data_IF_462125691250
#
_entry.id   IF_462125691250
#
_cell.length_a   1.000
_cell.length_b   1.000
_cell.length_c   1.000
_cell.angle_alpha   90.00
_cell.angle_beta   90.00
_cell.angle_gamma   90.00
#
_symmetry.space_group_name_H-M   'P 1'
#
loop_
_entity.id
_entity.type
_entity.pdbx_description
1 polymer ?
#
# COMPACT_ATOMS: atom_id res chain seq x y z
N UNK A 1 23.60 -14.25 11.34
CA UNK A 1 23.20 -14.69 10.28
C UNK A 1 23.49 -13.62 9.29
N UNK A 2 23.95 -13.86 8.29
CA UNK A 2 24.25 -12.81 7.30
C UNK A 2 22.65 -12.46 6.57
N UNK A 3 23.24 -11.40 5.96
CA UNK A 3 22.20 -10.85 5.24
C UNK A 3 21.45 -11.32 4.01
N UNK A 4 22.15 -12.50 3.30
CA UNK A 4 21.34 -13.01 2.23
C UNK A 4 20.87 -14.63 3.10
N UNK A 5 21.70 -15.00 4.20
CA UNK A 5 20.64 -16.07 4.47
C UNK A 5 19.68 -15.43 4.75
N UNK A 6 19.68 -14.32 5.62
CA UNK A 6 17.91 -13.77 6.29
C UNK A 6 17.21 -13.06 4.89
N UNK A 7 17.59 -13.00 3.63
CA UNK A 7 16.98 -12.87 2.91
C UNK A 7 15.84 -13.81 2.54
N UNK A 8 16.99 -14.79 1.92
CA UNK A 8 15.74 -16.32 1.73
C UNK A 8 15.15 -16.83 2.74
N UNK A 9 15.23 -16.40 4.30
CA UNK A 9 14.40 -16.82 5.47
C UNK A 9 13.31 -15.93 5.59
N UNK A 10 13.34 -14.74 5.07
CA UNK A 10 11.83 -14.11 4.92
C UNK A 10 11.41 -14.33 3.64
N UNK A 11 12.29 -14.31 2.27
CA UNK A 11 11.44 -14.69 1.08
C UNK A 11 10.06 -15.56 1.02
N UNK A 12 9.12 -14.75 0.48
CA UNK A 12 7.22 -15.28 0.09
C UNK A 12 7.14 -14.78 1.63
N UNK A 13 6.90 -13.69 2.31
CA UNK A 13 6.42 -13.54 3.69
C UNK A 13 5.29 -13.60 3.62
N UNK A 14 4.28 -12.94 3.08
CA UNK A 14 3.13 -12.51 2.73
C UNK A 14 2.55 -13.77 2.32
N UNK A 15 3.00 -14.62 1.16
CA UNK A 15 2.25 -15.98 1.15
C UNK A 15 2.23 -16.91 1.90
N UNK A 16 3.57 -16.78 3.37
CA UNK A 16 3.49 -17.91 4.09
C UNK A 16 2.60 -17.29 5.38
N UNK A 17 2.58 -16.09 5.42
CA UNK A 17 1.18 -15.61 6.85
C UNK A 17 -0.22 -15.98 5.83
N UNK A 18 -0.27 -15.98 4.76
CA UNK A 18 -1.81 -16.19 4.36
C UNK A 18 -1.95 -18.18 4.17
N UNK A 19 -0.78 -18.53 4.11
CA UNK A 19 -1.15 -20.33 4.29
C UNK A 19 -0.69 -20.40 5.75
N UNK A 20 -0.83 -19.46 6.99
CA UNK A 20 -1.20 -19.88 8.42
C UNK A 20 0.51 -19.99 8.88
N UNK A 21 1.55 -19.44 7.79
CA UNK A 21 2.72 -20.25 8.49
C UNK A 21 3.70 -18.86 8.69
N UNK A 22 4.36 -19.14 9.75
CA UNK A 22 4.95 -17.96 10.52
C UNK A 22 6.22 -17.74 9.42
N UNK A 23 6.47 -16.27 8.99
CA UNK A 23 7.37 -15.91 8.16
C UNK A 23 9.37 -16.21 8.92
N UNK A 24 9.67 -16.48 8.05
CA UNK A 24 11.29 -16.70 8.69
C UNK A 24 11.14 -18.35 9.26
N UNK A 25 10.31 -18.71 9.29
CA UNK A 25 10.18 -20.51 9.61
C UNK A 25 10.80 -21.43 8.87
N UNK A 26 10.52 -22.59 9.53
CA UNK A 26 11.11 -23.51 8.43
C UNK A 26 10.19 -24.48 7.26
N UNK A 27 9.08 -23.80 7.42
CA UNK A 27 8.11 -24.58 6.73
C UNK A 27 7.80 -23.39 5.65
N UNK A 28 7.40 -24.20 4.77
CA UNK A 28 6.81 -23.67 3.45
C UNK A 28 5.59 -24.25 3.28
N UNK A 29 4.62 -23.23 2.04
CA UNK A 29 3.20 -23.93 1.68
C UNK A 29 3.56 -25.07 0.50
N UNK A 30 2.51 -26.03 0.93
CA UNK A 30 2.40 -27.30 -0.24
C UNK A 30 2.52 -26.64 -1.30
N UNK A 31 3.10 -26.53 -3.00
CA UNK A 31 3.14 -26.83 -3.89
C UNK A 31 1.63 -26.60 -4.47
N UNK A 32 0.77 -27.60 -4.30
CA UNK A 32 -0.19 -27.74 -4.74
C UNK A 32 -1.82 -26.74 -4.01
N UNK A 33 -1.65 -26.42 -2.86
CA UNK A 33 -1.91 -25.19 -2.09
C UNK A 33 -1.88 -23.69 -2.33
N UNK A 34 -0.99 -23.49 -3.12
CA UNK A 34 -0.47 -21.92 -3.29
C UNK A 34 -1.12 -21.05 -4.32
N UNK A 35 -2.46 -21.31 -5.02
CA UNK A 35 -3.34 -21.18 -5.12
C UNK A 35 -4.58 -20.33 -4.48
N UNK A 36 -4.82 -22.01 -3.87
CA UNK A 36 -5.48 -21.75 -2.68
C UNK A 36 -5.56 -20.52 -1.70
N UNK A 37 -4.43 -19.97 -1.41
CA UNK A 37 -3.70 -19.38 -0.40
C UNK A 37 -4.01 -18.31 -0.92
N UNK A 38 -3.77 -17.81 -2.22
CA UNK A 38 -3.99 -16.76 -2.65
C UNK A 38 -5.42 -16.02 -2.88
N UNK A 39 -5.92 -17.01 -3.29
CA UNK A 39 -7.60 -17.08 -2.88
C UNK A 39 -7.87 -16.55 -2.00
N UNK A 40 -7.31 -16.67 -0.74
CA UNK A 40 -7.99 -15.89 0.45
C UNK A 40 -7.88 -14.33 0.47
N UNK A 41 -6.79 -13.84 -0.22
CA UNK A 41 -7.02 -12.06 -0.19
C UNK A 41 -8.08 -11.49 -0.82
N UNK A 42 -8.99 -12.35 -2.04
CA UNK A 42 -10.05 -11.50 -2.82
C UNK A 42 -11.45 -12.18 -1.18
N UNK A 43 -11.22 -12.41 0.11
CA UNK A 43 -11.67 -12.84 1.20
C UNK A 43 -12.01 -12.39 2.18
N UNK A 44 -10.33 -11.46 2.07
CA UNK A 44 -10.43 -10.70 3.33
C UNK A 44 -11.50 -9.38 3.40
N UNK A 45 -11.96 -9.59 4.74
CA UNK A 45 -13.15 -7.92 5.25
C UNK A 45 -12.06 -6.87 4.84
N UNK A 46 -10.97 -6.52 4.91
CA UNK A 46 -10.34 -4.63 3.85
C UNK A 46 -8.95 -5.75 3.25
N UNK A 47 -8.65 -4.98 2.57
CA UNK A 47 -7.29 -5.15 2.08
C UNK A 47 -6.78 -3.62 2.11
N UNK A 48 -5.89 -3.39 2.15
CA UNK A 48 -4.81 -1.91 1.93
C UNK A 48 -3.56 -1.91 1.52
N UNK A 49 -3.05 -0.98 0.79
CA UNK A 49 -1.75 -0.86 0.54
C UNK A 49 -1.04 0.29 1.00
N UNK A 50 0.48 -0.29 1.60
CA UNK A 50 1.19 0.76 2.04
C UNK A 50 1.46 1.39 1.33
N UNK A 51 1.62 1.38 -0.24
CA UNK A 51 2.10 3.05 -1.12
C UNK A 51 1.16 3.30 -1.09
N UNK A 52 -0.29 2.94 -0.89
CA UNK A 52 -1.50 3.82 -1.20
C UNK A 52 -2.02 4.14 0.59
N UNK A 53 -1.22 4.40 1.09
CA UNK A 53 -1.67 4.65 2.89
C UNK A 53 -2.86 5.55 3.24
N UNK A 54 -2.46 6.61 2.84
CA UNK A 54 -4.22 7.37 2.95
C UNK A 54 -5.18 6.96 2.49
N UNK A 55 -5.28 6.49 1.34
CA UNK A 55 -6.93 5.53 0.62
C UNK A 55 -6.84 4.87 0.88
N UNK A 56 -5.59 3.68 1.74
CA UNK A 56 -6.07 2.60 2.53
C UNK A 56 -6.97 2.79 4.27
N UNK A 57 -6.43 3.62 4.41
CA UNK A 57 -7.10 4.41 5.83
C UNK A 57 -8.93 4.58 5.35
N UNK A 58 -9.09 5.64 4.27
CA UNK A 58 -10.43 6.45 4.01
C UNK A 58 -11.08 4.95 3.32
N UNK A 59 -10.57 4.45 2.89
CA UNK A 59 -11.44 2.98 2.35
C UNK A 59 -11.70 1.84 3.06
N UNK A 60 -10.98 1.72 4.57
CA UNK A 60 -10.81 1.37 5.68
C UNK A 60 -12.99 1.59 6.58
N UNK A 61 -12.47 3.60 6.08
CA UNK A 61 -13.63 3.89 7.26
C UNK A 61 -14.86 3.68 6.16
N UNK A 62 -14.87 4.30 4.87
CA UNK A 62 -15.40 3.72 3.88
C UNK A 62 -16.42 2.38 3.95
N UNK A 63 -15.54 1.07 3.98
CA UNK A 63 -15.81 0.28 3.78
C UNK A 63 -16.98 -0.58 5.12
N UNK A 64 -16.31 -0.05 6.47
CA UNK A 64 -17.00 -0.56 7.90
C UNK A 64 -17.24 0.93 8.67
N UNK A 65 -17.34 2.02 8.08
CA UNK A 65 -17.35 3.16 9.17
C UNK A 65 -16.79 3.78 10.18
N UNK A 66 -16.86 4.09 11.18
CA UNK A 66 -16.42 4.83 11.80
C UNK A 66 -15.70 6.69 11.48
N UNK A 67 -14.69 7.28 12.55
CA UNK A 67 -14.43 8.36 12.52
C UNK A 67 -12.84 8.18 12.38
N UNK A 68 -12.04 8.62 11.28
CA UNK A 68 -11.08 8.80 10.83
C UNK A 68 -10.29 9.46 11.88
N UNK A 69 -9.12 9.60 12.52
CA UNK A 69 -8.51 10.00 13.30
C UNK A 69 -6.67 10.68 12.67
N UNK A 70 -6.71 11.61 12.81
CA UNK A 70 -5.44 12.32 12.24
C UNK A 70 -4.03 11.61 12.68
N UNK A 71 -4.18 10.80 13.79
CA UNK A 71 -2.97 9.39 14.27
C UNK A 71 -3.28 8.48 13.17
N UNK A 72 -4.11 8.43 12.76
CA UNK A 72 -3.87 6.89 11.32
C UNK A 72 -3.26 7.16 10.43
N UNK A 73 -3.05 8.32 9.83
CA UNK A 73 -2.35 8.87 9.06
C UNK A 73 -0.68 9.09 8.73
N UNK A 74 -0.38 8.85 10.56
CA UNK A 74 1.47 9.31 10.72
C UNK A 74 1.75 8.19 10.39
N UNK A 75 3.25 8.38 10.21
CA UNK A 75 3.93 7.35 9.88
C UNK A 75 4.46 7.06 11.71
N UNK A 76 4.07 6.15 12.22
CA UNK A 76 4.69 5.80 13.46
C UNK A 76 6.00 4.65 13.46
N UNK A 77 6.91 4.39 12.39
CA UNK A 77 8.02 3.40 12.10
C UNK A 77 8.72 4.18 10.92
N UNK A 78 9.05 5.23 11.63
CA UNK A 78 9.82 5.99 10.14
C UNK A 78 10.92 4.57 9.85
N UNK A 79 11.29 4.35 8.62
CA UNK A 79 12.66 4.20 7.99
C UNK A 79 14.28 4.95 8.78
N UNK A 80 15.09 4.40 9.00
CA UNK A 80 16.37 4.85 9.53
C UNK A 80 16.76 5.30 7.96
N UNK A 81 16.88 7.24 8.35
CA UNK A 81 17.49 7.86 7.36
C UNK A 81 18.64 7.77 6.86
N UNK A 82 18.63 7.31 5.76
CA UNK A 82 20.24 6.62 4.99
C UNK A 82 20.61 8.07 4.33
N UNK A 83 21.65 8.75 5.04
CA UNK A 83 22.00 9.67 3.83
C UNK A 83 22.11 9.55 2.44
N UNK A 84 22.37 9.99 1.59
CA UNK A 84 22.25 10.48 0.45
C UNK A 84 23.64 9.72 -0.28
N UNK A 85 24.82 9.17 0.12
CA UNK A 85 25.76 9.16 0.47
C UNK A 85 25.75 7.45 0.58
N UNK A 86 25.21 6.81 2.02
CA UNK A 86 24.93 5.06 1.80
C UNK A 86 23.81 4.45 0.62
N UNK A 87 24.77 4.18 -0.18
CA UNK A 87 23.89 3.55 -1.65
C UNK A 87 22.27 3.18 -1.36
N UNK A 88 21.70 3.77 -1.92
CA UNK A 88 20.27 2.55 -2.03
C UNK A 88 20.16 1.22 -2.05
N UNK A 89 19.11 1.26 -1.08
CA UNK A 89 18.70 -0.26 -0.89
C UNK A 89 18.85 -0.92 -1.84
N UNK A 90 19.21 -2.35 -2.30
CA UNK A 90 19.72 -3.27 -3.29
C UNK A 90 19.34 -4.24 -2.84
N UNK A 91 17.93 -4.81 -2.76
CA UNK A 91 17.84 -6.06 -2.52
C UNK A 91 18.38 -7.48 -3.32
N UNK A 92 18.15 -6.87 -4.58
CA UNK A 92 18.91 -7.82 -4.94
C UNK A 92 20.20 -8.14 -5.25
N UNK A 93 21.10 -7.09 -4.64
CA UNK A 93 22.42 -7.21 -4.28
C UNK A 93 22.81 -8.00 -3.05
N UNK A 94 21.17 -8.47 -2.41
CA UNK A 94 21.01 -9.50 -1.21
C UNK A 94 20.61 -10.65 -1.69
N UNK A 95 21.00 -10.76 -2.90
CA UNK A 95 20.12 -12.07 -3.78
C UNK A 95 18.45 -12.22 -2.98
N UNK A 96 17.80 -10.91 -2.62
CA UNK A 96 16.22 -11.16 -3.12
C UNK A 96 15.98 -11.32 -4.68
N UNK A 97 15.10 -12.35 -4.97
CA UNK A 97 14.39 -12.17 -6.19
C UNK A 97 13.89 -10.96 -6.77
N UNK A 98 13.52 -10.55 -7.71
CA UNK A 98 13.04 -9.68 -7.96
C UNK A 98 11.63 -10.06 -7.62
N UNK A 99 10.60 -9.43 -6.91
CA UNK A 99 9.52 -9.65 -6.16
C UNK A 99 8.45 -9.86 -7.21
N UNK A 100 8.49 -9.30 -8.51
CA UNK A 100 7.25 -9.60 -9.69
C UNK A 100 7.57 -11.50 -10.18
N UNK A 101 8.86 -11.96 -9.56
CA UNK A 101 8.74 -13.43 -9.79
C UNK A 101 8.78 -14.28 -7.91
N UNK A 102 8.68 -13.36 -7.77
CA UNK A 102 8.18 -14.33 -5.77
C UNK A 102 6.72 -14.23 -5.78
N UNK A 103 6.12 -15.31 -4.82
CA UNK A 103 4.93 -15.83 -4.84
C UNK A 103 4.41 -14.09 -3.72
N UNK A 104 5.00 -13.55 -2.78
CA UNK A 104 4.88 -12.71 -2.75
C UNK A 104 4.11 -11.16 -3.54
N UNK A 105 5.20 -11.44 -4.64
CA UNK A 105 4.85 -10.62 -6.12
C UNK A 105 3.24 -10.76 -6.49
N UNK A 106 3.11 -12.14 -6.62
CA UNK A 106 1.80 -12.88 -7.04
C UNK A 106 0.35 -12.40 -5.82
N UNK A 107 0.57 -12.14 -4.84
CA UNK A 107 -0.11 -11.94 -3.63
C UNK A 107 0.06 -10.46 -3.70
N UNK A 108 0.95 -9.39 -3.68
CA UNK A 108 0.63 -8.16 -3.93
C UNK A 108 -0.22 -7.94 -5.20
N UNK A 109 -0.25 -8.25 -6.08
CA UNK A 109 -0.61 -8.55 -7.65
C UNK A 109 -2.18 -8.30 -6.82
N UNK A 110 -2.26 -9.41 -6.76
CA UNK A 110 -4.20 -10.04 -6.14
C UNK A 110 -4.59 -8.66 -5.14
N UNK A 111 -3.91 -8.34 -4.23
CA UNK A 111 -4.29 -7.26 -3.25
C UNK A 111 -4.46 -5.87 -4.27
N UNK A 112 -3.33 -5.92 -4.94
CA UNK A 112 -3.66 -4.19 -5.08
C UNK A 112 -4.75 -4.33 -6.52
N UNK A 113 -4.70 -5.42 -7.05
CA UNK A 113 -6.70 -5.45 -7.74
C UNK A 113 -7.80 -5.77 -6.93
N UNK A 114 -7.82 -6.51 -5.63
CA UNK A 114 -8.97 -6.25 -4.35
C UNK A 114 -8.83 -4.85 -4.19
N UNK A 115 -7.67 -4.20 -3.78
CA UNK A 115 -7.49 -2.42 -3.16
C UNK A 115 -8.53 -2.12 -4.24
N UNK A 116 -8.07 -1.56 -5.23
CA UNK A 116 -8.84 -0.74 -6.31
C UNK A 116 -9.90 -1.63 -6.86
N UNK A 117 -10.44 -2.59 -7.07
CA UNK A 117 -12.02 -2.93 -6.96
C UNK A 117 -12.66 -2.35 -6.17
N UNK A 118 -12.38 -2.42 -4.82
CA UNK A 118 -12.99 -1.74 -3.69
C UNK A 118 -12.60 -0.29 -3.62
N UNK A 119 -12.01 0.76 -3.62
CA UNK A 119 -11.59 2.12 -3.94
C UNK A 119 -13.21 2.41 -5.06
N UNK A 120 -12.89 1.99 -6.14
CA UNK A 120 -13.70 2.24 -7.08
C UNK A 120 -15.63 1.65 -6.05
N UNK A 121 -15.43 0.31 -6.07
CA UNK A 121 -16.85 0.19 -5.13
C UNK A 121 -17.33 1.03 -3.89
N UNK A 122 -16.84 1.55 -3.66
CA UNK A 122 -16.66 2.37 -2.22
C UNK A 122 -16.82 4.06 -2.68
N UNK A 123 -16.49 4.29 -3.99
CA UNK A 123 -16.13 5.68 -4.27
C UNK A 123 -15.33 6.47 -3.57
N UNK A 124 -13.70 5.87 -3.11
CA UNK A 124 -12.86 6.44 -2.36
C UNK A 124 -12.18 7.11 -3.73
N UNK A 125 -12.00 7.93 -3.25
CA UNK A 125 -10.80 9.35 -3.85
C UNK A 125 -10.68 10.58 -2.46
N UNK A 126 -9.55 11.40 -3.30
CA UNK A 126 -9.11 11.93 -2.50
C UNK A 126 -9.87 13.20 -2.14
N UNK A 127 -11.03 13.35 -3.08
CA UNK A 127 -12.15 14.38 -2.95
C UNK A 127 -13.58 13.68 -2.02
N UNK A 128 -14.28 12.49 -2.06
CA UNK A 128 -14.86 12.15 -0.87
C UNK A 128 -13.71 11.36 0.12
N UNK A 129 -12.59 11.33 0.53
CA UNK A 129 -12.12 11.17 1.81
C UNK A 129 -12.24 11.93 2.48
N UNK A 130 -11.98 13.49 1.99
CA UNK A 130 -12.15 14.54 2.22
C UNK A 130 -12.76 15.38 3.05
N UNK A 131 -14.16 15.10 2.10
CA UNK A 131 -15.55 15.54 2.25
C UNK A 131 -16.59 14.60 3.04
N UNK A 132 -16.10 13.41 2.72
CA UNK A 132 -17.43 12.37 3.23
C UNK A 132 -16.96 11.75 4.23
N UNK A 133 -15.90 10.33 4.17
CA UNK A 133 -15.40 9.91 5.03
C UNK A 133 -14.23 10.19 6.12
N UNK A 134 -13.22 11.07 5.97
CA UNK A 134 -12.68 12.07 6.79
C UNK A 134 -12.64 13.08 7.02
N UNK A 135 -13.56 13.45 7.39
CA UNK A 135 -13.46 15.42 7.48
C UNK A 135 -12.26 15.81 8.60
N UNK A 136 -11.99 14.88 9.81
CA UNK A 136 -11.00 15.49 10.69
C UNK A 136 -9.54 14.72 10.69
N UNK A 137 -9.53 14.36 8.70
CA UNK A 137 -7.92 13.94 8.14
C UNK A 137 -7.95 14.50 7.19
N UNK A 138 -8.75 15.65 6.67
CA UNK A 138 -8.64 16.27 5.70
C UNK A 138 -7.62 16.37 5.03
N UNK A 139 -6.31 17.50 5.85
CA UNK A 139 -5.45 17.72 5.64
C UNK A 139 -4.49 16.94 4.91
N UNK A 140 -4.47 15.44 5.09
CA UNK A 140 -3.93 14.50 4.57
C UNK A 140 -4.11 14.48 2.56
N UNK A 141 -5.47 14.70 2.36
CA UNK A 141 -6.37 14.65 1.32
C UNK A 141 -5.59 16.38 0.43
N UNK A 142 -5.19 17.05 0.99
CA UNK A 142 -4.84 18.46 0.42
C UNK A 142 -4.13 18.68 -0.55
N UNK A 143 -4.41 19.19 -1.62
CA UNK A 143 -3.69 19.21 -2.76
C UNK A 143 -2.38 20.39 -2.39
N UNK A 144 -1.13 19.78 -1.52
CA UNK A 144 -0.21 21.16 -1.25
C UNK A 144 0.77 21.38 -2.35
N UNK A 145 1.11 22.59 -2.62
CA UNK A 145 1.95 23.40 -3.82
C UNK A 145 1.52 24.02 -4.87
N UNK A 146 1.80 24.88 -5.50
CA UNK A 146 1.66 25.87 -6.47
C UNK A 146 0.70 24.71 -7.74
N UNK A 147 -0.60 24.85 -7.41
CA UNK A 147 -1.52 24.46 -8.61
C UNK A 147 -1.03 25.13 -10.05
N UNK A 148 -0.55 24.67 -10.96
CA UNK A 148 -0.42 24.98 -12.22
C UNK A 148 -1.43 25.76 -12.43
N UNK A 149 -1.31 27.29 -13.04
CA UNK A 149 -2.29 27.93 -13.46
C UNK A 149 -3.11 27.58 -14.53
N UNK A 150 -2.54 26.32 -15.16
CA UNK A 150 -3.03 26.14 -16.40
C UNK A 150 -4.70 24.85 -16.26
N UNK A 151 -4.43 24.43 -14.91
CA UNK A 151 -5.36 24.06 -14.17
C UNK A 151 -6.88 24.90 -13.07
N UNK A 152 -6.39 26.21 -13.08
CA UNK A 152 -7.04 26.74 -12.51
C UNK A 152 -8.64 27.07 -13.14
N UNK A 153 -8.80 26.96 -14.72
CA UNK A 153 -9.67 27.43 -15.76
C UNK A 153 -10.81 26.21 -16.14
N UNK A 154 -10.23 25.23 -15.41
CA UNK A 154 -10.37 23.77 -15.84
C UNK A 154 -12.35 23.28 -15.31
N UNK A 155 -13.22 23.28 -15.97
CA UNK A 155 -14.65 22.98 -15.56
C UNK A 155 -14.15 22.09 -14.21
N UNK A 156 -15.36 21.54 -13.74
CA UNK A 156 -15.31 21.53 -12.18
C UNK A 156 -15.21 19.61 -12.43
N UNK A 157 -14.90 18.75 -13.28
CA UNK A 157 -14.40 17.87 -14.01
C UNK A 157 -13.03 17.60 -14.52
N UNK A 158 -12.34 18.02 -14.48
CA UNK A 158 -10.74 17.94 -15.12
C UNK A 158 -10.08 18.03 -13.71
N UNK A 159 -10.18 18.14 -12.45
CA UNK A 159 -10.12 17.81 -10.83
C UNK A 159 -9.49 16.43 -11.08
N UNK A 160 -9.93 15.47 -12.23
CA UNK A 160 -9.37 13.96 -12.42
C UNK A 160 -7.95 13.47 -11.65
N UNK A 161 -7.47 14.27 -12.34
CA UNK A 161 -5.53 13.93 -12.10
C UNK A 161 -5.42 13.91 -10.70
N UNK A 162 -6.02 14.80 -9.63
CA UNK A 162 -5.60 14.52 -8.27
C UNK A 162 -6.69 13.96 -7.59
N UNK A 163 -7.37 12.74 -8.29
CA UNK A 163 -8.12 11.92 -7.30
C UNK A 163 -7.78 10.53 -6.34
N UNK A 164 -6.77 10.23 -7.11
CA UNK A 164 -5.46 9.22 -6.60
C UNK A 164 -4.40 9.17 -6.30
N UNK A 165 -3.80 10.45 -6.88
CA UNK A 165 -1.89 10.71 -6.76
C UNK A 165 -2.22 12.36 -6.63
N UNK A 166 -1.53 12.96 -5.93
CA UNK A 166 -1.81 14.89 -5.76
C UNK A 166 -0.55 14.92 -4.63
N UNK A 167 0.16 15.96 -5.15
CA UNK A 167 0.77 16.92 -4.81
C UNK A 167 0.84 17.20 -2.79
N UNK A 168 1.81 16.52 -2.81
CA UNK A 168 2.07 16.59 -0.78
C UNK A 168 1.61 15.50 -0.18
N UNK A 169 1.01 14.55 -1.03
CA UNK A 169 0.95 12.78 -0.19
C UNK A 169 2.20 12.70 -0.19
N UNK A 170 1.83 11.40 1.19
CA UNK A 170 3.58 10.74 1.13
C UNK A 170 3.39 9.57 0.08
N UNK A 171 4.50 9.53 -0.14
CA UNK A 171 5.27 8.78 -1.00
C UNK A 171 6.00 7.73 -0.11
N UNK A 172 5.77 6.54 -0.17
CA UNK A 172 6.01 5.34 0.37
C UNK A 172 6.87 4.47 -0.23
N UNK A 173 7.83 5.46 -1.03
CA UNK A 173 8.75 4.50 -1.70
C UNK A 173 8.68 3.33 -1.64
N UNK A 174 8.92 2.65 -3.17
CA UNK A 174 8.66 1.06 -2.96
C UNK A 174 10.04 0.82 -3.30
N UNK A 175 11.22 0.74 -2.38
CA UNK A 175 12.14 0.55 -2.22
C UNK A 175 12.78 -0.68 -3.42
#
# INVERSE_FOLDING_TARGET
>A
QDLNSYAVCVQDCSMQMLAGIACGGDRRPPPDGVDGFMGRVRKLGFVGLTSEWELSICLFHAMHGGVCKEEEFSNVRPGAQRNATSGRYDPAGYGWAAPETGLDGRVYAIAKEVFWENVRRYNVNRRTCMQEYCAAGSRFFEVMGEIPSTFRDQPEGSRSMYDFDWPGRASFDED
#
